data_IF_185826091709
#
_entry.id   IF_185826091709
#
_cell.length_a   1.000
_cell.length_b   1.000
_cell.length_c   1.000
_cell.angle_alpha   90.00
_cell.angle_beta   90.00
_cell.angle_gamma   90.00
#
_symmetry.space_group_name_H-M   'P 1'
#
loop_
_entity.id
_entity.type
_entity.pdbx_description
1 polymer ?
#
# COMPACT_ATOMS: atom_id res chain seq x y z
N UNK A 1 14.62 14.87 1.44
CA UNK A 1 15.07 16.16 0.80
C UNK A 1 15.81 16.81 -0.25
N UNK A 2 15.84 15.81 -1.27
CA UNK A 2 16.12 16.08 -2.40
C UNK A 2 15.05 17.02 -3.43
N UNK A 3 13.87 15.96 -2.88
CA UNK A 3 12.28 16.76 -3.41
C UNK A 3 11.53 17.89 -2.48
N UNK A 4 12.39 18.34 -1.57
CA UNK A 4 11.57 18.99 -0.60
C UNK A 4 10.49 18.56 0.30
N UNK A 5 10.24 17.31 0.66
CA UNK A 5 9.00 17.11 1.16
C UNK A 5 9.52 15.97 2.69
N UNK A 6 8.78 16.46 3.17
CA UNK A 6 9.02 16.01 4.91
C UNK A 6 8.40 14.43 4.95
N UNK A 7 7.81 13.88 3.43
CA UNK A 7 7.92 12.06 3.28
C UNK A 7 7.00 12.19 2.23
N UNK A 8 6.86 10.98 2.00
CA UNK A 8 5.89 9.69 0.50
C UNK A 8 4.53 10.24 0.71
N UNK A 9 4.00 10.61 1.49
CA UNK A 9 2.70 11.14 1.98
C UNK A 9 2.57 12.61 1.33
N UNK A 10 3.24 13.42 1.63
CA UNK A 10 2.87 15.09 1.29
C UNK A 10 3.93 14.68 -0.08
N UNK A 11 4.50 14.09 -0.38
CA UNK A 11 5.04 13.86 -2.15
C UNK A 11 4.46 13.21 -2.95
N UNK A 12 3.60 12.49 -2.54
CA UNK A 12 2.14 11.78 -3.68
C UNK A 12 1.02 12.90 -3.67
N UNK A 13 0.36 13.61 -2.72
CA UNK A 13 -0.35 14.57 -3.22
C UNK A 13 0.25 15.76 -3.68
N UNK A 14 1.79 15.90 -3.75
CA UNK A 14 2.27 17.10 -4.65
C UNK A 14 1.31 17.19 -5.87
N UNK A 15 1.32 18.72 -6.41
CA UNK A 15 0.90 18.93 -7.62
C UNK A 15 2.30 18.77 -8.59
N UNK A 16 2.82 18.31 -9.15
CA UNK A 16 4.06 18.11 -9.80
C UNK A 16 4.09 18.68 -11.57
N UNK A 17 5.07 19.71 -11.53
CA UNK A 17 5.34 20.32 -12.99
C UNK A 17 4.89 19.63 -14.78
N UNK A 18 5.12 18.24 -14.41
CA UNK A 18 4.95 17.06 -15.54
C UNK A 18 4.61 15.64 -14.78
N UNK A 19 3.90 14.72 -15.56
CA UNK A 19 4.19 13.29 -15.05
C UNK A 19 5.62 12.62 -14.95
N UNK A 20 6.64 13.26 -15.84
CA UNK A 20 7.94 12.49 -15.61
C UNK A 20 8.01 12.69 -14.26
N UNK A 21 8.33 13.79 -13.74
CA UNK A 21 8.60 14.68 -12.24
C UNK A 21 7.65 13.80 -11.40
N UNK A 22 6.36 13.55 -11.74
CA UNK A 22 5.71 12.53 -10.75
C UNK A 22 6.13 11.11 -10.46
N UNK A 23 6.57 10.81 -12.07
CA UNK A 23 6.85 9.17 -11.55
C UNK A 23 8.16 9.03 -11.29
N UNK A 24 8.53 9.89 -11.54
CA UNK A 24 10.39 10.07 -10.70
C UNK A 24 10.12 9.95 -9.15
N UNK A 25 9.49 10.90 -8.05
CA UNK A 25 8.88 10.73 -7.30
C UNK A 25 8.12 9.14 -6.58
N UNK A 26 7.07 8.90 -7.53
CA UNK A 26 6.67 7.79 -7.38
C UNK A 26 7.80 6.61 -7.37
N UNK A 27 9.04 6.55 -8.10
CA UNK A 27 9.89 5.02 -8.18
C UNK A 27 11.06 5.49 -6.97
N UNK A 28 10.82 6.68 -7.36
CA UNK A 28 12.29 6.90 -5.71
C UNK A 28 11.53 6.26 -4.55
N UNK A 29 10.22 6.65 -3.91
CA UNK A 29 9.73 6.53 -2.97
C UNK A 29 9.57 5.18 -2.84
N UNK A 30 8.83 3.91 -3.98
CA UNK A 30 8.60 2.77 -4.05
C UNK A 30 10.05 2.00 -3.75
N UNK A 31 11.41 2.52 -4.57
CA UNK A 31 12.56 1.78 -4.52
C UNK A 31 13.04 1.92 -3.01
N UNK A 32 12.78 2.82 -2.62
CA UNK A 32 13.12 3.12 -0.82
C UNK A 32 12.34 1.94 -0.16
N UNK A 33 11.18 2.14 -0.40
CA UNK A 33 10.33 1.11 0.52
C UNK A 33 10.84 -0.43 0.37
N UNK A 34 10.93 -0.67 -0.78
CA UNK A 34 11.43 -1.64 -1.05
C UNK A 34 13.28 -2.44 -0.65
N UNK A 35 13.97 -1.25 -0.49
CA UNK A 35 15.27 -1.24 -0.11
C UNK A 35 15.25 -1.04 1.16
N UNK A 36 14.45 -0.29 1.95
CA UNK A 36 14.49 0.02 3.58
C UNK A 36 14.58 -1.20 4.24
N UNK A 37 15.14 -1.51 5.70
CA UNK A 37 15.11 -2.12 6.70
C UNK A 37 13.99 -2.29 6.78
N UNK A 38 13.43 -3.47 7.44
CA UNK A 38 11.86 -3.78 8.45
C UNK A 38 12.27 -3.18 9.66
N UNK A 39 11.38 -2.20 10.10
CA UNK A 39 11.96 -1.38 11.35
C UNK A 39 11.43 -2.23 12.46
N UNK A 40 12.01 -2.17 13.72
CA UNK A 40 11.70 -2.85 15.06
C UNK A 40 10.32 -3.05 15.32
N UNK A 41 9.76 -1.99 15.58
CA UNK A 41 7.79 -2.28 15.51
C UNK A 41 7.59 -3.65 15.45
N UNK A 42 7.90 -3.72 13.77
CA UNK A 42 7.01 -4.96 13.28
C UNK A 42 7.70 -6.12 14.28
N UNK A 43 8.75 -6.62 14.09
CA UNK A 43 9.24 -7.58 14.69
C UNK A 43 9.01 -7.88 16.06
N UNK A 44 8.97 -6.73 16.96
CA UNK A 44 8.47 -6.78 18.26
C UNK A 44 6.63 -6.75 18.30
N UNK A 45 5.86 -6.48 17.32
CA UNK A 45 4.63 -6.88 17.27
C UNK A 45 4.72 -8.21 17.07
N UNK A 46 5.55 -8.83 16.08
CA UNK A 46 5.62 -10.03 15.77
C UNK A 46 5.92 -11.38 16.96
N UNK A 47 6.89 -10.78 17.58
CA UNK A 47 6.70 -12.06 18.89
C UNK A 47 6.33 -11.78 19.85
N UNK A 48 5.35 -10.43 20.08
CA UNK A 48 4.40 -10.05 21.03
C UNK A 48 3.15 -11.36 20.44
N UNK A 49 2.83 -11.45 18.69
CA UNK A 49 1.94 -12.31 18.95
C UNK A 49 2.40 -13.78 18.52
N UNK A 50 3.49 -14.48 18.82
CA UNK A 50 3.73 -15.35 18.74
C UNK A 50 3.35 -16.42 19.40
N UNK A 51 2.54 -17.54 18.58
CA UNK A 51 1.55 -18.32 19.46
C UNK A 51 0.02 -18.38 18.99
N UNK A 52 0.11 -17.05 18.75
CA UNK A 52 -1.35 -16.51 19.01
C UNK A 52 -2.22 -16.62 17.73
N UNK A 53 -3.45 -16.68 17.62
CA UNK A 53 -4.09 -16.78 16.72
C UNK A 53 -4.48 -15.33 16.03
N UNK A 54 -4.09 -15.07 15.24
CA UNK A 54 -4.37 -13.32 14.79
C UNK A 54 -4.79 -13.26 13.69
N UNK A 55 -4.87 -12.05 13.02
CA UNK A 55 -4.76 -11.32 11.89
C UNK A 55 -4.61 -9.79 12.27
N UNK A 56 -3.89 -9.49 10.97
CA UNK A 56 -3.14 -8.09 11.18
C UNK A 56 -4.16 -7.15 9.48
N UNK A 57 -4.88 -6.07 9.81
CA UNK A 57 -5.59 -5.29 9.28
C UNK A 57 -4.92 -3.86 9.58
N UNK A 58 -4.12 -3.65 8.19
CA UNK A 58 -3.33 -2.68 8.14
C UNK A 58 -4.00 -1.42 6.93
N UNK A 59 -3.45 -0.12 7.68
CA UNK A 59 -3.55 1.00 6.33
C UNK A 59 -2.73 1.50 6.62
N UNK A 60 -1.42 1.05 6.80
CA UNK A 60 0.10 1.32 6.11
C UNK A 60 0.42 0.66 4.37
N UNK A 61 1.09 1.35 3.97
CA UNK A 61 0.64 1.38 2.34
C UNK A 61 2.09 0.54 1.79
N UNK A 62 3.28 0.80 3.08
CA UNK A 62 4.51 0.49 3.19
C UNK A 62 5.46 -0.52 2.38
N UNK A 63 4.44 -1.54 2.53
CA UNK A 63 4.96 -3.15 2.32
C UNK A 63 5.66 -3.55 3.89
N UNK A 64 6.08 -3.12 4.36
CA UNK A 64 6.81 -3.60 5.86
C UNK A 64 6.19 -5.26 6.28
N UNK A 65 4.73 -4.61 6.52
CA UNK A 65 4.32 -5.98 7.22
C UNK A 65 4.18 -7.12 6.18
N UNK A 66 4.31 -7.48 5.07
CA UNK A 66 4.55 -8.41 3.97
C UNK A 66 6.04 -9.21 4.19
N UNK A 67 6.69 -8.63 4.66
CA UNK A 67 8.19 -8.83 5.01
C UNK A 67 8.52 -9.66 6.09
N UNK A 68 7.34 -9.79 6.96
CA UNK A 68 7.51 -10.69 8.66
C UNK A 68 5.64 -11.28 8.88
N UNK A 69 4.62 -11.12 7.94
CA UNK A 69 3.84 -11.66 8.31
C UNK A 69 3.22 -12.41 6.88
N UNK A 70 2.71 -13.77 7.00
CA UNK A 70 2.20 -14.00 5.96
C UNK A 70 0.72 -13.83 5.19
N UNK A 71 1.00 -14.01 4.06
CA UNK A 71 0.03 -13.24 3.11
C UNK A 71 -1.83 -13.29 3.32
N UNK A 72 -2.12 -14.45 4.08
CA UNK A 72 -3.28 -14.87 4.36
C UNK A 72 -3.34 -14.77 5.94
N UNK A 73 -2.65 -14.28 6.74
CA UNK A 73 -2.85 -13.24 7.82
C UNK A 73 -2.78 -11.64 7.82
N UNK A 74 -2.26 -11.61 7.09
CA UNK A 74 -2.20 -9.75 6.60
C UNK A 74 -3.59 -9.00 5.42
N UNK A 75 -4.28 -8.66 5.60
CA UNK A 75 -5.19 -7.23 5.07
C UNK A 75 -4.61 -6.38 5.36
N UNK A 76 -3.97 -5.52 3.41
CA UNK A 76 -4.03 -3.99 3.14
C UNK A 76 -5.02 -3.28 2.67
N UNK A 77 -5.89 -3.04 3.58
CA UNK A 77 -7.44 -2.31 2.88
C UNK A 77 -6.86 -0.95 2.49
N UNK A 78 -6.13 -0.13 2.48
CA UNK A 78 -6.40 1.01 1.64
C UNK A 78 -4.99 0.90 0.88
N UNK A 79 -5.11 -0.77 0.20
CA UNK A 79 -3.72 -0.99 -1.09
C UNK A 79 -1.97 -0.68 -0.55
N UNK A 80 -1.42 -0.99 -1.55
CA UNK A 80 0.17 -1.82 -1.53
C UNK A 80 0.78 -1.10 -2.78
N UNK A 81 1.88 0.01 -2.31
CA UNK A 81 3.03 0.59 -3.17
C UNK A 81 3.61 -0.51 -4.45
N UNK A 82 3.77 -1.70 -3.74
CA UNK A 82 4.10 -2.70 -4.97
C UNK A 82 3.27 -3.17 -6.23
N UNK A 83 1.90 -1.87 -6.14
CA UNK A 83 1.41 -2.80 -7.26
C UNK A 83 1.03 -1.32 -7.85
N UNK A 84 0.83 -1.31 -9.39
CA UNK A 84 0.16 -0.49 -10.15
C UNK A 84 -1.47 -0.73 -10.84
N UNK A 85 -2.19 -0.07 -10.92
CA UNK A 85 -3.70 0.07 -10.91
C UNK A 85 -3.85 0.63 -12.33
N UNK A 86 -4.84 0.48 -13.20
CA UNK A 86 -5.21 1.37 -14.30
C UNK A 86 -5.95 2.68 -13.63
N UNK A 87 -5.41 3.76 -13.96
CA UNK A 87 -6.43 5.27 -13.04
C UNK A 87 -7.77 5.30 -13.77
N UNK A 88 -8.36 4.85 -15.16
CA UNK A 88 -9.55 5.09 -15.63
C UNK A 88 -10.10 3.36 -15.04
N UNK A 89 -9.90 2.74 -14.42
CA UNK A 89 -10.11 1.88 -13.77
C UNK A 89 -11.43 0.80 -14.99
N UNK A 90 -10.32 0.80 -16.03
CA UNK A 90 -11.51 0.03 -17.34
C UNK A 90 -11.40 -1.28 -16.77
N UNK A 91 -10.48 -1.84 -15.71
CA UNK A 91 -10.93 -3.63 -15.50
C UNK A 91 -10.12 -3.81 -13.49
N UNK A 92 -10.17 -5.24 -13.48
CA UNK A 92 -10.53 -5.62 -12.15
C UNK A 92 -8.90 -6.06 -11.74
N UNK A 93 -7.82 -5.89 -12.20
CA UNK A 93 -6.05 -6.20 -12.26
C UNK A 93 -5.84 -5.15 -11.88
N UNK A 94 -4.61 -5.51 -10.53
CA UNK A 94 -3.25 -5.26 -10.19
C UNK A 94 -2.28 -5.43 -10.67
N UNK A 95 -1.12 -4.52 -10.54
CA UNK A 95 0.26 -5.27 -11.59
C UNK A 95 1.56 -5.04 -10.93
N UNK A 96 2.17 -6.16 -10.08
CA UNK A 96 3.28 -5.97 -9.44
C UNK A 96 4.54 -5.45 -10.22
N UNK A 97 4.92 -4.22 -9.43
CA UNK A 97 5.52 -3.31 -10.18
C UNK A 97 7.14 -3.32 -9.78
N UNK A 98 8.22 -4.31 -9.23
CA UNK A 98 8.85 -4.59 -8.58
C UNK A 98 10.04 -3.41 -9.77
N UNK A 99 9.96 -4.40 -10.73
CA UNK A 99 11.15 -4.50 -12.16
C UNK A 99 11.15 -3.15 -12.43
N UNK A 100 10.16 -2.88 -12.80
CA UNK A 100 9.72 -1.35 -13.34
C UNK A 100 10.16 -0.10 -12.67
N UNK A 101 9.86 -0.10 -10.98
CA UNK A 101 10.15 0.43 -10.27
C UNK A 101 11.82 0.97 -10.39
N UNK A 102 12.42 -0.83 -10.20
CA UNK A 102 14.34 -0.29 -10.50
C UNK A 102 14.56 0.31 -12.04
N UNK A 103 14.13 0.04 -12.61
CA UNK A 103 14.15 0.41 -14.34
C UNK A 103 14.27 2.15 -14.07
N UNK A 104 13.27 2.56 -13.66
CA UNK A 104 12.55 3.83 -13.22
C UNK A 104 13.19 4.80 -12.58
N UNK A 105 13.22 4.12 -10.73
CA UNK A 105 14.34 4.85 -10.34
C UNK A 105 16.16 5.01 -10.99
N UNK A 106 16.40 3.91 -11.69
CA UNK A 106 18.05 3.92 -12.51
C UNK A 106 17.92 5.06 -13.21
N UNK A 107 16.55 5.20 -14.06
CA UNK A 107 16.68 6.13 -14.86
C UNK A 107 16.29 7.83 -14.87
N UNK A 108 15.95 8.47 -13.19
CA UNK A 108 16.03 8.98 -12.73
C UNK A 108 16.91 10.25 -13.58
N UNK A 109 17.11 11.27 -13.88
CA UNK A 109 17.77 12.56 -14.88
C UNK A 109 17.96 13.76 -13.60
N UNK A 110 18.91 14.11 -13.68
CA UNK A 110 19.82 15.68 -12.95
C UNK A 110 18.54 16.67 -12.55
N UNK A 111 17.45 16.51 -13.46
CA UNK A 111 16.43 17.44 -13.62
C UNK A 111 15.33 16.68 -12.55
N UNK A 112 15.08 15.02 -11.92
CA UNK A 112 14.19 14.51 -11.19
C UNK A 112 12.97 13.91 -11.93
N UNK A 113 13.57 14.17 -13.67
CA UNK A 113 12.22 13.02 -14.18
C UNK A 113 13.13 11.90 -14.41
N UNK A 114 11.80 11.16 -15.04
CA UNK A 114 11.83 10.03 -15.97
C UNK A 114 12.22 10.12 -17.45
N UNK A 115 12.14 9.20 -18.36
CA UNK A 115 12.20 9.62 -19.56
C UNK A 115 10.23 9.03 -19.71
N UNK A 116 9.98 9.76 -20.49
CA UNK A 116 8.23 10.03 -20.89
C UNK A 116 8.13 8.54 -21.15
N UNK A 117 8.96 7.72 -22.45
CA UNK A 117 8.93 6.02 -22.66
C UNK A 117 8.30 5.30 -21.45
N UNK A 118 8.88 5.81 -20.28
CA UNK A 118 9.22 4.91 -19.27
C UNK A 118 7.49 4.78 -18.55
N UNK A 119 6.84 5.87 -18.33
CA UNK A 119 5.75 6.25 -17.61
C UNK A 119 4.76 4.94 -17.81
N UNK A 120 4.11 4.19 -16.78
CA UNK A 120 3.27 3.40 -17.03
C UNK A 120 2.43 3.12 -17.93
N UNK A 121 1.69 2.51 -18.32
CA UNK A 121 0.44 2.44 -19.46
C UNK A 121 -0.33 1.18 -19.15
N UNK A 122 -1.49 1.48 -18.65
CA UNK A 122 -2.45 0.55 -18.96
C UNK A 122 -2.22 -0.98 -19.97
N UNK A 123 -2.15 -2.38 -19.41
CA UNK A 123 -1.81 -2.84 -20.87
C UNK A 123 -3.27 -3.41 -21.30
N UNK A 124 -4.71 -3.16 -20.93
CA UNK A 124 -5.85 -3.43 -21.60
C UNK A 124 -6.39 -1.94 -22.11
N UNK A 125 -6.07 -1.00 -21.65
CA UNK A 125 -6.76 0.29 -22.64
C UNK A 125 -5.82 0.79 -23.23
N UNK A 126 -4.33 1.13 -22.85
CA UNK A 126 -3.40 2.13 -23.26
C UNK A 126 -3.24 3.47 -22.40
N UNK A 127 -4.36 3.55 -21.38
CA UNK A 127 -4.44 5.06 -20.15
C UNK A 127 -3.03 4.55 -19.31
N UNK A 128 -3.26 5.63 -18.58
CA UNK A 128 -2.43 5.83 -17.47
C UNK A 128 -2.70 4.85 -16.35
N UNK A 129 -1.25 4.77 -15.93
CA UNK A 129 -1.64 4.01 -14.03
C UNK A 129 -1.60 4.79 -12.86
N UNK A 130 -1.65 4.43 -11.81
CA UNK A 130 -1.32 4.43 -10.80
C UNK A 130 -1.10 3.41 -10.24
N UNK A 131 -0.13 4.43 -8.45
CA UNK A 131 -0.15 2.67 -7.85
C UNK A 131 -1.24 2.40 -7.07
N UNK A 132 -1.48 1.55 -6.48
CA UNK A 132 -2.50 0.96 -6.11
C UNK A 132 -2.91 1.16 -4.63
N UNK A 133 -2.71 3.00 -4.27
CA UNK A 133 -3.01 3.12 -3.30
C UNK A 133 -4.26 4.21 -2.60
N UNK A 134 -4.80 3.88 -1.62
CA UNK A 134 -5.89 4.96 -1.35
C UNK A 134 -5.97 6.60 -1.78
N UNK A 135 -6.53 6.55 -2.51
CA UNK A 135 -6.95 8.26 -3.59
C UNK A 135 -7.60 8.06 -4.14
N UNK A 136 -8.38 9.45 -5.17
CA UNK A 136 -9.35 9.34 -5.99
C UNK A 136 -9.60 8.60 -6.62
N UNK A 137 -8.87 7.47 -7.65
CA UNK A 137 -8.70 6.81 -8.23
C UNK A 137 -8.61 5.52 -7.54
N UNK A 138 -8.83 5.21 -6.48
CA UNK A 138 -8.49 3.65 -6.06
C UNK A 138 -9.14 2.76 -6.33
N UNK A 139 -9.10 1.51 -6.91
CA UNK A 139 -9.50 0.06 -7.61
C UNK A 139 -10.08 -0.10 -6.56
N UNK A 140 -11.30 -0.59 -5.49
CA UNK A 140 -11.68 -1.45 -4.78
C UNK A 140 -12.30 -2.64 -5.74
N UNK A 141 -11.48 -3.04 -6.61
CA UNK A 141 -11.36 -4.68 -7.26
C UNK A 141 -11.16 -5.73 -6.49
N UNK A 142 -10.77 -6.85 -7.30
CA UNK A 142 -10.81 -8.13 -7.02
C UNK A 142 -9.95 -7.99 -5.70
N UNK A 143 -8.74 -7.42 -5.92
CA UNK A 143 -7.20 -7.74 -4.54
C UNK A 143 -8.31 -6.99 -3.55
N UNK A 144 -8.97 -5.80 -3.43
CA UNK A 144 -9.59 -5.33 -2.21
C UNK A 144 -10.45 -5.94 -1.60
N UNK A 145 -11.58 -6.88 -2.07
CA UNK A 145 -12.26 -7.57 -1.67
C UNK A 145 -12.04 -8.83 -1.44
N UNK A 146 -10.66 -9.20 -1.77
CA UNK A 146 -9.78 -10.08 -1.18
C UNK A 146 -9.52 -10.05 0.06
N UNK A 147 -8.84 -8.77 -0.21
CA UNK A 147 -8.27 -8.21 1.70
C UNK A 147 -9.22 -8.10 2.61
N UNK A 148 -10.53 -7.88 2.53
CA UNK A 148 -11.87 -7.23 2.93
C UNK A 148 -12.31 -9.19 3.36
N UNK A 149 -12.06 -10.28 2.79
CA UNK A 149 -12.51 -11.64 3.11
C UNK A 149 -11.70 -12.52 3.60
N UNK A 150 -10.72 -11.98 3.72
CA UNK A 150 -9.72 -12.74 4.39
C UNK A 150 -9.69 -12.30 6.28
N UNK A 151 -10.04 -10.58 6.43
CA UNK A 151 -10.72 -10.10 7.54
C UNK A 151 -12.04 -11.37 8.23
N UNK A 152 -12.96 -11.38 7.10
CA UNK A 152 -14.78 -11.75 7.78
C UNK A 152 -14.11 -13.13 7.96
N UNK A 153 -13.42 -14.05 6.81
CA UNK A 153 -13.23 -14.93 7.34
C UNK A 153 -12.62 -15.34 8.89
N UNK A 154 -11.31 -14.80 9.58
CA UNK A 154 -10.65 -14.66 10.42
C UNK A 154 -11.77 -14.61 11.49
N UNK A 155 -12.80 -13.16 11.70
CA UNK A 155 -13.74 -13.40 12.73
C UNK A 155 -14.88 -14.34 12.09
N UNK A 156 -15.33 -14.60 11.45
CA UNK A 156 -16.47 -15.22 11.24
C UNK A 156 -15.74 -16.88 11.57
N UNK A 157 -14.48 -17.69 11.37
CA UNK A 157 -13.95 -18.60 12.56
C UNK A 157 -13.58 -18.64 14.05
N UNK A 158 -13.64 -17.39 14.65
CA UNK A 158 -13.37 -17.06 15.84
C UNK A 158 -14.93 -16.77 16.42
N UNK A 159 -15.93 -16.13 15.66
CA UNK A 159 -17.10 -15.75 16.35
C UNK A 159 -17.38 -16.32 17.35
N UNK A 160 -17.08 -17.25 18.24
CA UNK A 160 -17.34 -17.83 19.45
C UNK A 160 -16.22 -18.01 20.57
N UNK A 161 -15.09 -16.85 20.40
CA UNK A 161 -13.90 -17.20 20.77
C UNK A 161 -13.69 -15.17 21.71
N UNK A 162 -12.87 -15.30 22.13
CA UNK A 162 -12.94 -14.31 22.98
C UNK A 162 -12.16 -13.37 22.10
N UNK A 163 -12.34 -12.49 21.01
CA UNK A 163 -11.06 -11.60 20.11
C UNK A 163 -10.63 -9.97 21.21
N UNK A 164 -9.40 -10.44 20.89
CA UNK A 164 -9.16 -8.69 21.49
C UNK A 164 -9.04 -8.32 20.01
N UNK A 165 -9.26 -7.04 19.64
CA UNK A 165 -8.93 -5.76 18.87
C UNK A 165 -7.82 -4.76 19.32
N UNK A 166 -6.94 -4.65 18.55
CA UNK A 166 -5.45 -3.65 19.40
C UNK A 166 -4.95 -2.95 18.47
N UNK A 167 -5.64 -1.54 18.73
CA UNK A 167 -4.96 -0.44 17.82
C UNK A 167 -3.68 -0.31 17.97
N UNK A 168 -3.51 0.06 16.68
CA UNK A 168 -1.66 0.77 17.15
C UNK A 168 -1.39 1.70 15.50
N UNK A 169 -1.22 3.14 16.47
CA UNK A 169 -0.70 4.19 15.64
C UNK A 169 -1.88 4.35 14.58
N UNK A 170 -3.43 4.29 15.13
CA UNK A 170 -4.52 4.61 14.05
C UNK A 170 -4.59 6.33 14.36
N UNK A 171 -4.52 6.47 13.37
CA UNK A 171 -4.52 8.18 13.57
C UNK A 171 -6.30 8.47 13.13
N UNK A 172 -6.46 9.41 13.54
CA UNK A 172 -7.80 10.31 14.23
C UNK A 172 -8.51 10.66 12.48
N UNK A 173 -7.42 10.85 11.11
CA UNK A 173 -8.00 11.67 9.71
C UNK A 173 -9.04 10.08 9.15
N UNK A 174 -9.24 8.56 9.47
CA UNK A 174 -9.35 7.67 8.53
C UNK A 174 -10.09 6.94 9.74
N UNK A 175 -10.90 7.01 10.78
CA UNK A 175 -11.16 5.84 11.95
C UNK A 175 -12.62 5.08 11.16
N UNK A 176 -12.70 5.75 10.07
CA UNK A 176 -13.68 4.83 9.37
C UNK A 176 -13.15 3.14 9.06
N UNK A 177 -11.57 3.08 8.58
CA UNK A 177 -11.37 1.57 8.38
C UNK A 177 -10.68 1.12 9.37
N UNK A 178 -10.84 1.14 10.30
CA UNK A 178 -10.22 0.58 11.69
C UNK A 178 -11.07 0.84 12.73
N UNK A 179 -10.70 1.67 13.16
CA UNK A 179 -11.51 2.51 14.78
C UNK A 179 -13.08 2.12 14.81
N UNK A 180 -13.63 2.69 13.92
CA UNK A 180 -15.54 2.56 14.12
C UNK A 180 -15.53 0.84 13.58
N UNK A 181 -14.72 0.12 12.77
CA UNK A 181 -15.26 -1.41 12.67
C UNK A 181 -15.50 -2.00 13.95
N UNK A 182 -13.80 -1.85 14.80
CA UNK A 182 -13.48 -2.67 15.61
C UNK A 182 -14.72 -1.86 17.00
N UNK A 183 -14.86 -0.42 17.06
CA UNK A 183 -15.84 -0.63 17.92
C UNK A 183 -17.26 -1.06 17.77
N UNK A 184 -17.89 -1.34 16.53
CA UNK A 184 -19.01 -1.92 16.23
C UNK A 184 -18.99 -3.34 16.39
N UNK A 185 -18.22 -4.46 16.45
CA UNK A 185 -17.50 -5.68 16.83
C UNK A 185 -17.78 -5.81 18.35
N UNK A 186 -17.11 -4.44 18.93
CA UNK A 186 -17.40 -4.60 20.80
C UNK A 186 -17.90 -4.95 21.38
#
# INVERSE_FOLDING_TARGET
>A
RRYGYEGAFNGYYHRYPSKEARWAFIARACYLMYECETGEPYYNLMELLKGKNYHIMTTNQDTQFTRVVSEDKLSAIQGDWRYFQCDCRCHDEIYYNKEQIYEMNAAIDDNLCIPTSMIPKCPKCGGDMEPWVRGYTFLEGKKYREEHRKINTFLEKNRNKKILFLELGVGRMTPMFIQEPFWKLT
#
